data_IF_833227690587
#
_entry.id   IF_833227690587
#
_cell.length_a   1.000
_cell.length_b   1.000
_cell.length_c   1.000
_cell.angle_alpha   90.00
_cell.angle_beta   90.00
_cell.angle_gamma   90.00
#
_symmetry.space_group_name_H-M   'P 1'
#
loop_
_entity.id
_entity.type
_entity.pdbx_description
1 polymer ?
#
# COMPACT_ATOMS: atom_id res chain seq x y z
N UNK A 1 -21.81 -7.76 -45.53
CA UNK A 1 -20.56 -8.54 -45.50
C UNK A 1 -19.88 -7.98 -44.42
N UNK A 2 -20.21 -9.51 -43.32
CA UNK A 2 -19.59 -9.41 -42.39
C UNK A 2 -18.02 -10.26 -42.41
N UNK A 3 -17.11 -9.84 -42.19
CA UNK A 3 -15.90 -10.24 -42.39
C UNK A 3 -15.57 -11.50 -41.23
N UNK A 4 -15.35 -12.48 -41.63
CA UNK A 4 -14.94 -13.66 -40.61
C UNK A 4 -13.60 -13.26 -40.22
N UNK A 5 -14.01 -13.00 -38.90
CA UNK A 5 -12.56 -12.97 -38.20
C UNK A 5 -12.37 -14.15 -37.44
N UNK A 6 -11.06 -14.54 -38.07
CA UNK A 6 -10.20 -16.50 -38.42
C UNK A 6 -10.29 -16.44 -36.56
N UNK A 7 -10.85 -17.80 -36.10
CA UNK A 7 -10.98 -18.01 -34.83
C UNK A 7 -9.18 -18.36 -34.47
N UNK A 8 -8.88 -18.69 -35.43
CA UNK A 8 -7.36 -18.63 -35.15
C UNK A 8 -6.48 -17.68 -34.85
N UNK A 9 -7.03 -16.60 -34.82
CA UNK A 9 -5.95 -15.51 -34.47
C UNK A 9 -6.56 -14.68 -33.33
N UNK A 10 -7.28 -15.03 -32.57
CA UNK A 10 -8.26 -15.21 -30.94
C UNK A 10 -6.72 -15.92 -30.23
N UNK A 11 -6.67 -17.32 -30.51
CA UNK A 11 -6.13 -18.41 -30.22
C UNK A 11 -4.59 -18.09 -30.31
N UNK A 12 -3.82 -17.64 -31.12
CA UNK A 12 -2.67 -16.89 -31.35
C UNK A 12 -2.59 -15.83 -30.56
N UNK A 13 -2.84 -15.27 -30.29
CA UNK A 13 -2.81 -13.84 -29.65
C UNK A 13 -3.03 -14.44 -27.54
N UNK A 14 -4.00 -15.10 -27.79
CA UNK A 14 -3.81 -15.72 -26.00
C UNK A 14 -3.31 -16.58 -25.78
N UNK A 15 -2.63 -17.51 -26.92
CA UNK A 15 -0.98 -18.22 -26.70
C UNK A 15 0.20 -17.42 -26.17
N UNK A 16 0.07 -16.39 -26.90
CA UNK A 16 0.94 -15.14 -26.74
C UNK A 16 0.97 -14.61 -25.26
N UNK A 17 0.20 -13.72 -24.87
CA UNK A 17 -0.43 -13.16 -23.84
C UNK A 17 0.33 -14.28 -22.42
N UNK A 18 -0.22 -15.33 -23.04
CA UNK A 18 0.36 -16.19 -21.33
C UNK A 18 1.44 -16.50 -21.25
N UNK A 19 2.28 -16.74 -22.27
CA UNK A 19 3.90 -16.85 -22.51
C UNK A 19 4.11 -16.03 -22.00
N UNK A 20 3.79 -14.62 -22.30
CA UNK A 20 4.54 -13.54 -21.85
C UNK A 20 4.16 -12.98 -20.69
N UNK A 21 3.17 -13.12 -19.62
CA UNK A 21 2.67 -13.26 -18.55
C UNK A 21 3.54 -14.34 -17.31
N UNK A 22 4.36 -15.17 -18.14
CA UNK A 22 5.01 -16.61 -17.51
C UNK A 22 6.24 -16.13 -17.54
N UNK A 23 6.87 -15.52 -18.83
CA UNK A 23 8.33 -14.80 -18.83
C UNK A 23 8.23 -14.13 -17.83
N UNK A 24 7.69 -13.18 -17.63
CA UNK A 24 7.35 -11.35 -16.93
C UNK A 24 7.27 -12.16 -15.04
N UNK A 25 6.71 -13.16 -14.77
CA UNK A 25 6.53 -13.83 -13.48
C UNK A 25 7.94 -14.49 -13.05
N UNK A 26 8.50 -15.36 -14.02
CA UNK A 26 9.94 -16.05 -13.92
C UNK A 26 10.99 -14.95 -13.66
N UNK A 27 10.77 -13.69 -14.54
CA UNK A 27 11.79 -11.94 -14.29
C UNK A 27 11.56 -12.20 -12.71
N UNK A 28 10.43 -11.43 -12.45
CA UNK A 28 10.06 -11.06 -11.45
C UNK A 28 10.41 -12.20 -9.55
N UNK A 29 10.08 -13.30 -10.72
CA UNK A 29 10.86 -14.52 -9.36
C UNK A 29 12.18 -14.48 -8.67
N UNK A 30 13.26 -14.30 -9.95
CA UNK A 30 14.56 -14.06 -9.94
C UNK A 30 15.15 -12.91 -9.65
N UNK A 31 14.18 -11.75 -9.70
CA UNK A 31 14.79 -10.56 -9.33
C UNK A 31 13.67 -9.30 -9.25
N UNK A 32 12.90 -9.92 -7.91
CA UNK A 32 11.48 -8.88 -7.62
C UNK A 32 11.44 -7.71 -7.58
N UNK A 33 12.96 -7.05 -7.45
CA UNK A 33 13.28 -5.54 -7.15
C UNK A 33 13.80 -4.80 -8.29
N UNK A 34 14.36 -5.81 -9.43
CA UNK A 34 15.40 -5.16 -10.34
C UNK A 34 14.63 -3.97 -11.61
N UNK A 35 13.53 -3.66 -11.61
CA UNK A 35 12.37 -3.13 -12.05
C UNK A 35 11.74 -1.89 -11.18
N UNK A 36 12.05 -1.96 -9.50
CA UNK A 36 11.80 -1.03 -8.67
C UNK A 36 12.74 -0.12 -8.65
N UNK A 37 13.02 1.71 -8.44
CA UNK A 37 13.34 2.90 -8.22
C UNK A 37 13.17 2.77 -6.64
N UNK A 38 14.60 2.40 -6.34
CA UNK A 38 14.52 2.22 -4.63
C UNK A 38 15.66 2.78 -4.19
N UNK A 39 15.30 3.64 -3.38
CA UNK A 39 16.07 4.89 -2.60
C UNK A 39 17.40 4.29 -1.76
N UNK A 40 18.53 5.03 -1.90
CA UNK A 40 19.46 4.70 -0.83
C UNK A 40 18.97 4.71 1.08
N UNK A 41 19.12 3.16 0.99
CA UNK A 41 18.63 3.42 2.63
C UNK A 41 19.96 3.61 3.61
N UNK A 42 20.79 4.28 3.31
CA UNK A 42 21.51 5.04 4.06
C UNK A 42 21.84 5.67 5.37
N UNK A 43 20.94 6.24 4.57
CA UNK A 43 19.93 8.08 5.36
C UNK A 43 19.50 7.41 6.59
N UNK A 44 18.88 6.10 6.85
CA UNK A 44 18.24 5.49 8.05
C UNK A 44 19.26 5.33 9.09
N UNK A 45 20.56 4.71 8.92
CA UNK A 45 21.80 4.67 9.72
C UNK A 45 22.08 6.12 10.50
N UNK A 46 21.52 7.47 9.81
CA UNK A 46 22.17 8.52 10.51
C UNK A 46 21.07 8.77 11.74
N UNK A 47 19.95 8.24 11.89
CA UNK A 47 19.21 8.51 12.72
C UNK A 47 19.48 7.85 14.13
N UNK A 48 20.30 8.74 14.91
CA UNK A 48 20.62 8.09 16.00
C UNK A 48 19.24 8.26 17.48
N UNK A 49 18.82 7.31 18.29
CA UNK A 49 17.72 6.95 19.28
C UNK A 49 16.77 6.75 19.06
N UNK A 50 15.74 7.73 19.35
CA UNK A 50 14.23 7.08 19.11
C UNK A 50 13.56 8.76 20.09
N UNK A 51 12.53 9.71 19.15
CA UNK A 51 12.12 10.60 19.47
C UNK A 51 10.92 9.96 20.18
N UNK A 52 10.19 11.48 21.05
CA UNK A 52 9.18 10.94 21.24
C UNK A 52 7.52 11.56 20.22
N UNK A 53 7.12 11.08 20.31
CA UNK A 53 5.54 11.55 19.71
C UNK A 53 4.27 12.94 20.18
N UNK A 54 4.54 13.70 19.59
CA UNK A 54 3.87 14.91 20.23
C UNK A 54 2.28 14.54 20.37
N UNK A 55 1.87 13.31 19.91
CA UNK A 55 0.14 12.82 20.36
C UNK A 55 0.10 12.61 21.35
N UNK A 56 0.61 10.69 21.38
CA UNK A 56 0.81 10.12 22.16
C UNK A 56 1.64 10.17 23.76
N UNK A 57 3.23 10.54 23.57
CA UNK A 57 4.21 10.87 24.23
C UNK A 57 5.10 9.73 24.52
N UNK A 58 4.94 8.35 23.22
CA UNK A 58 5.37 7.45 23.81
C UNK A 58 7.06 7.37 22.86
N UNK A 59 7.79 6.92 23.27
CA UNK A 59 9.17 7.18 22.54
C UNK A 59 8.85 6.22 21.23
N UNK A 60 9.51 6.21 20.62
CA UNK A 60 9.48 6.00 18.66
C UNK A 60 10.40 5.79 18.17
N UNK A 61 11.25 5.56 17.18
CA UNK A 61 12.41 5.50 16.16
C UNK A 61 11.90 6.69 15.04
N UNK A 62 10.43 6.06 13.62
CA UNK A 62 10.93 6.59 12.57
C UNK A 62 9.38 7.41 12.21
N UNK A 63 8.20 6.86 13.31
CA UNK A 63 6.99 7.30 13.12
C UNK A 63 6.36 6.67 14.32
N UNK A 64 5.46 7.12 14.71
CA UNK A 64 4.63 6.64 15.89
C UNK A 64 3.20 5.60 15.13
N UNK A 65 3.07 4.48 15.46
CA UNK A 65 2.07 3.36 15.19
C UNK A 65 0.66 3.65 15.68
N UNK A 66 0.93 4.43 16.95
CA UNK A 66 -0.71 4.93 17.48
C UNK A 66 -1.00 5.70 16.92
N UNK A 67 -0.49 6.99 17.14
CA UNK A 67 -0.88 8.03 16.00
C UNK A 67 -0.74 8.14 14.42
N UNK A 68 -0.33 7.20 14.23
CA UNK A 68 -0.15 7.07 12.80
C UNK A 68 0.61 8.47 12.08
N UNK A 69 1.45 8.67 12.84
CA UNK A 69 2.43 10.02 12.28
C UNK A 69 3.56 10.02 12.03
N UNK A 70 4.48 10.61 11.29
CA UNK A 70 5.78 11.09 10.98
C UNK A 70 6.38 11.51 12.48
N UNK A 71 7.70 10.85 13.54
CA UNK A 71 8.11 11.49 14.64
C UNK A 71 9.12 11.96 14.27
N UNK A 72 10.03 12.09 12.74
CA UNK A 72 11.21 12.24 12.04
C UNK A 72 10.65 13.55 10.86
N UNK A 73 11.51 14.10 10.72
CA UNK A 73 11.51 14.95 9.38
C UNK A 73 10.48 14.76 8.13
N UNK A 74 8.94 15.33 8.11
CA UNK A 74 8.27 14.53 7.06
C UNK A 74 9.22 14.28 5.39
N UNK A 75 9.90 15.39 5.20
CA UNK A 75 10.83 14.49 4.11
C UNK A 75 10.64 13.63 3.71
N UNK A 76 11.06 12.64 4.41
CA UNK A 76 11.66 11.33 4.29
C UNK A 76 10.32 10.20 3.84
N UNK A 77 9.48 10.58 4.17
CA UNK A 77 7.73 10.08 3.94
C UNK A 77 7.04 11.00 2.63
N UNK A 78 7.65 10.23 1.26
CA UNK A 78 6.97 10.78 0.20
C UNK A 78 5.14 10.76 0.58
N UNK A 79 4.09 12.22 -0.10
CA UNK A 79 3.49 12.02 -0.08
C UNK A 79 2.82 11.63 -1.80
N UNK A 80 2.24 10.54 -1.21
CA UNK A 80 1.26 10.02 -2.39
C UNK A 80 -0.47 10.20 -2.53
N UNK A 81 -0.60 10.53 -3.98
CA UNK A 81 -1.73 10.53 -3.99
C UNK A 81 -2.58 9.27 -4.34
N UNK A 82 -3.71 8.96 -4.00
CA UNK A 82 -4.33 7.37 -4.05
C UNK A 82 -5.28 7.73 -5.35
N UNK A 83 -5.21 6.53 -5.91
CA UNK A 83 -6.58 6.68 -7.47
C UNK A 83 -8.19 6.71 -6.50
N UNK A 84 -7.80 6.11 -5.35
CA UNK A 84 -9.44 5.50 -5.01
C UNK A 84 -8.99 6.08 -3.10
N UNK A 85 -10.15 6.41 -2.78
CA UNK A 85 -9.91 5.97 -1.15
C UNK A 85 -9.64 4.59 -0.17
N UNK A 86 -9.31 4.52 0.53
CA UNK A 86 -9.13 3.24 1.45
C UNK A 86 -9.36 3.83 2.87
N UNK A 87 -10.32 2.93 3.33
CA UNK A 87 -10.60 2.72 4.87
C UNK A 87 -10.04 1.92 5.28
N UNK A 88 -9.33 1.11 6.73
CA UNK A 88 -8.95 0.30 6.85
C UNK A 88 -9.49 -0.03 7.97
N UNK A 89 -9.77 -0.99 8.64
CA UNK A 89 -10.41 -1.34 9.87
C UNK A 89 -9.97 -2.66 10.45
N UNK A 90 -8.90 -2.05 11.56
CA UNK A 90 -8.21 -3.03 12.42
C UNK A 90 -8.68 -3.97 13.37
N UNK A 91 -8.58 -4.83 14.14
CA UNK A 91 -9.32 -5.81 15.19
C UNK A 91 -8.34 -4.93 16.61
N UNK A 92 -9.13 -4.81 17.61
CA UNK A 92 -8.54 -4.09 18.53
C UNK A 92 -7.25 -4.92 19.19
N UNK A 93 -7.66 -6.01 18.89
CA UNK A 93 -6.39 -7.10 19.45
C UNK A 93 -5.14 -7.09 18.49
N UNK A 94 -5.17 -6.36 17.61
CA UNK A 94 -3.90 -6.31 16.53
C UNK A 94 -2.93 -5.70 17.23
N UNK A 95 -1.96 -5.76 16.74
CA UNK A 95 -0.76 -5.07 17.31
C UNK A 95 0.49 -4.14 16.58
N UNK A 96 -0.40 -2.50 17.02
CA UNK A 96 -0.08 -0.92 16.00
C UNK A 96 1.65 -1.66 15.55
N UNK A 97 2.51 -2.11 16.23
CA UNK A 97 3.85 -2.13 15.91
C UNK A 97 4.17 -2.85 15.06
N UNK A 98 3.05 -3.90 14.50
CA UNK A 98 3.50 -4.95 13.23
C UNK A 98 2.53 -4.92 12.45
N UNK A 99 1.75 -3.79 12.65
CA UNK A 99 0.55 -3.50 11.24
C UNK A 99 1.35 -2.81 10.04
N UNK A 100 1.12 -3.52 8.94
CA UNK A 100 1.49 -2.45 7.73
C UNK A 100 0.50 -1.53 6.92
N UNK A 101 -0.55 -1.77 7.72
CA UNK A 101 -1.66 -0.47 7.32
C UNK A 101 -1.59 0.69 7.61
N UNK A 102 -0.37 0.73 9.13
CA UNK A 102 0.02 2.36 8.93
C UNK A 102 0.69 2.78 7.75
N UNK A 103 1.37 2.38 7.23
CA UNK A 103 2.32 2.87 6.40
C UNK A 103 1.70 3.42 4.95
N UNK A 104 0.44 2.56 4.53
CA UNK A 104 -0.36 3.80 3.75
C UNK A 104 -0.94 5.12 4.76
N UNK A 105 -1.21 5.03 5.79
CA UNK A 105 -1.59 6.47 6.70
C UNK A 105 -0.80 6.88 6.49
N UNK A 106 0.49 7.12 6.55
CA UNK A 106 1.87 7.91 6.45
C UNK A 106 2.26 8.56 5.28
N UNK A 107 1.79 7.29 3.89
CA UNK A 107 1.88 7.94 2.59
C UNK A 107 1.29 8.78 2.14
N UNK A 108 -0.30 8.07 1.97
CA UNK A 108 -1.50 9.36 2.01
C UNK A 108 -2.49 9.49 2.53
N UNK A 109 -2.20 10.05 3.72
CA UNK A 109 -3.18 10.58 4.99
C UNK A 109 -4.02 11.33 4.65
N UNK A 110 -4.83 11.53 3.34
CA UNK A 110 -6.01 12.45 2.76
C UNK A 110 -6.50 11.67 1.95
N UNK A 111 -6.02 10.20 1.91
CA UNK A 111 -7.24 9.09 1.13
C UNK A 111 -7.10 7.73 1.75
N UNK A 112 -6.31 7.79 3.10
CA UNK A 112 -6.53 6.06 4.08
C UNK A 112 -7.07 6.69 4.98
N UNK A 113 -7.59 6.21 5.65
CA UNK A 113 -8.11 6.32 7.27
C UNK A 113 -8.66 4.91 7.74
N UNK A 114 -7.75 4.77 9.15
CA UNK A 114 -7.88 3.47 9.65
C UNK A 114 -8.58 3.84 10.88
N UNK A 115 -9.38 2.56 11.60
CA UNK A 115 -10.17 3.27 12.35
C UNK A 115 -10.02 1.56 13.04
N UNK A 116 -10.74 1.61 14.19
CA UNK A 116 -10.44 0.40 15.30
C UNK A 116 -11.98 0.07 15.74
N UNK A 117 -11.81 -1.64 14.88
CA UNK A 117 -13.17 -2.02 15.38
C UNK A 117 -14.17 -1.90 17.06
N UNK A 118 -15.07 -1.61 17.23
CA UNK A 118 -16.23 -1.51 16.19
C UNK A 118 -16.43 -0.24 15.24
N UNK A 119 -15.20 0.48 15.76
CA UNK A 119 -15.88 1.84 14.52
C UNK A 119 -15.60 1.55 13.08
N UNK A 120 -16.52 1.88 12.44
CA UNK A 120 -16.60 1.65 11.05
C UNK A 120 -16.83 2.98 10.26
N UNK A 121 -16.25 3.27 8.88
CA UNK A 121 -16.46 4.57 7.82
C UNK A 121 -17.80 4.80 8.06
N UNK A 122 -18.74 6.04 7.81
CA UNK A 122 -20.01 6.10 7.29
C UNK A 122 -19.94 6.59 5.78
N UNK A 123 -21.07 5.21 5.39
CA UNK A 123 -20.90 5.59 4.03
C UNK A 123 -22.62 5.75 3.70
N UNK A 124 -22.28 6.91 2.68
CA UNK A 124 -23.94 7.06 1.94
C UNK A 124 -24.79 6.18 1.47
N UNK A 125 -26.12 5.96 0.80
CA UNK A 125 -26.41 5.12 0.74
C UNK A 125 -26.33 5.15 -1.39
N UNK A 126 -25.03 6.52 -1.96
CA UNK A 126 -24.85 6.15 -2.81
C UNK A 126 -23.26 5.72 -3.42
N UNK A 127 -22.60 5.30 -2.35
CA UNK A 127 -21.00 5.01 -2.24
C UNK A 127 -21.07 3.68 -2.79
N UNK A 128 -20.00 3.38 -3.64
CA UNK A 128 -19.47 2.07 -4.29
C UNK A 128 -18.48 1.66 -3.21
N UNK A 129 -18.99 0.63 -2.37
CA UNK A 129 -17.86 -0.04 -0.97
C UNK A 129 -17.94 -1.37 -1.90
N UNK A 130 -16.39 -1.49 -1.58
CA UNK A 130 -16.01 -2.97 -2.24
C UNK A 130 -15.43 -3.22 -1.13
N UNK A 131 -16.03 -4.20 -0.48
CA UNK A 131 -15.62 -4.95 1.24
C UNK A 131 -14.49 -6.47 0.59
N UNK A 132 -13.11 -6.11 1.09
CA UNK A 132 -12.75 -7.16 0.70
C UNK A 132 -11.65 -7.79 2.38
N UNK A 133 -11.95 -9.06 2.49
CA UNK A 133 -11.79 -9.80 3.72
C UNK A 133 -10.06 -9.79 3.81
N UNK A 134 -9.03 -9.15 4.16
CA UNK A 134 -7.68 -10.12 4.51
C UNK A 134 -7.04 -10.57 5.55
#
# INVERSE_FOLDING_TARGET
>A
MAEEIDVIDISLTTCNCERDLVIKQSIIDKAPFDMLKIDDPSILNTFEGREICGGCYKSRKFFCYTCCVPVIDKKYFPQVKLPIKIDIIKHPKEIDGKSTAIHAMLLAPQDVKIYTYPDFPEFAKDDKAALEWL
#
